data_IF_023711350830
#
_entry.id   IF_023711350830
#
_cell.length_a   1.000
_cell.length_b   1.000
_cell.length_c   1.000
_cell.angle_alpha   90.00
_cell.angle_beta   90.00
_cell.angle_gamma   90.00
#
_symmetry.space_group_name_H-M   'P 1'
#
loop_
_entity.id
_entity.type
_entity.pdbx_description
1 polymer ?
#
# COMPACT_ATOMS: atom_id res chain seq x y z
N UNK A 1 8.65 -4.96 15.54
CA UNK A 1 7.33 -4.91 14.38
C UNK A 1 7.52 -4.39 13.51
N UNK A 2 6.78 -4.98 12.36
CA UNK A 2 7.77 -4.99 10.53
C UNK A 2 6.09 -3.85 10.18
N UNK A 3 6.15 -2.78 9.82
CA UNK A 3 5.69 -1.54 9.28
C UNK A 3 5.89 -2.14 7.73
N UNK A 4 4.48 -1.47 7.37
CA UNK A 4 4.62 -2.06 5.90
C UNK A 4 3.94 -0.44 5.07
N UNK A 5 4.39 -0.04 4.18
CA UNK A 5 4.16 1.02 3.42
C UNK A 5 2.74 0.46 2.46
N UNK A 6 1.92 1.31 2.20
CA UNK A 6 1.39 0.96 1.38
C UNK A 6 0.83 2.27 0.36
N UNK A 7 0.80 2.04 -1.05
CA UNK A 7 0.86 3.01 -2.08
C UNK A 7 -0.45 2.54 -2.61
N UNK A 8 -1.22 3.91 -2.02
CA UNK A 8 -2.50 4.04 -3.08
C UNK A 8 -2.19 4.28 -5.21
N UNK A 9 -2.68 3.15 -5.52
CA UNK A 9 -2.00 3.24 -7.19
C UNK A 9 -2.95 4.01 -8.22
N UNK A 10 -3.91 4.53 -7.32
CA UNK A 10 -5.21 5.42 -8.21
C UNK A 10 -4.61 6.77 -8.03
N UNK A 11 -4.22 7.27 -6.79
CA UNK A 11 -3.32 8.70 -6.39
C UNK A 11 -2.34 9.09 -6.33
N UNK A 12 -1.62 7.81 -6.01
CA UNK A 12 0.12 7.67 -5.51
C UNK A 12 0.01 8.30 -3.76
N UNK A 13 -0.91 7.99 -2.70
CA UNK A 13 -0.91 8.78 -1.79
C UNK A 13 -0.45 7.17 -0.88
N UNK A 14 0.80 7.57 -0.02
CA UNK A 14 1.04 6.53 0.40
C UNK A 14 0.44 6.66 2.68
N UNK A 15 0.74 5.50 2.87
CA UNK A 15 0.15 5.03 4.36
C UNK A 15 0.94 3.86 4.98
N UNK A 16 1.78 3.93 6.13
CA UNK A 16 2.42 3.01 6.40
C UNK A 16 1.20 2.16 7.86
N UNK A 17 1.26 1.05 7.59
CA UNK A 17 0.76 0.27 8.62
C UNK A 17 1.21 -0.80 8.35
N UNK A 18 0.49 -1.98 9.66
CA UNK A 18 0.42 -2.97 9.42
C UNK A 18 -0.91 -3.81 8.44
N UNK A 19 -1.67 -3.01 8.58
CA UNK A 19 -2.97 -3.82 7.82
C UNK A 19 -3.38 -2.63 6.75
N UNK A 20 -3.53 -3.75 5.39
CA UNK A 20 -4.03 -2.71 4.22
C UNK A 20 -5.24 -2.12 4.66
N UNK A 21 -5.13 -0.71 3.69
CA UNK A 21 -6.41 0.27 3.88
C UNK A 21 -7.40 -0.32 2.83
N UNK A 22 -8.73 -0.14 3.72
CA UNK A 22 -9.44 -0.49 2.78
C UNK A 22 -10.22 0.72 1.58
N UNK A 23 -9.56 1.98 2.27
CA UNK A 23 -10.49 2.90 1.46
C UNK A 23 -9.32 4.32 1.99
N UNK A 24 -9.07 4.61 0.40
CA UNK A 24 -8.64 5.67 0.24
C UNK A 24 -9.00 7.05 0.62
N UNK A 25 -7.79 7.88 1.41
CA UNK A 25 -8.20 8.98 2.48
C UNK A 25 -8.20 10.09 1.50
N UNK A 26 -7.33 9.96 0.49
CA UNK A 26 -7.11 11.33 -0.27
C UNK A 26 -7.80 10.82 -1.67
N UNK A 27 -8.46 9.89 -2.43
CA UNK A 27 -9.31 10.29 -3.75
C UNK A 27 -10.18 9.27 -3.09
N UNK A 28 -10.41 8.68 -2.13
CA UNK A 28 -11.56 8.38 -1.74
C UNK A 28 -11.73 6.43 -2.66
N UNK A 29 -10.94 6.38 -3.22
CA UNK A 29 -11.06 4.77 -4.14
C UNK A 29 -10.78 3.65 -2.91
N UNK A 30 -11.86 2.72 -3.20
CA UNK A 30 -11.40 1.32 -2.55
C UNK A 30 -10.80 0.59 -3.15
N UNK A 31 -10.32 -0.40 -2.26
CA UNK A 31 -9.16 -1.22 -2.37
C UNK A 31 -7.84 -0.96 -2.99
N UNK A 32 -7.65 0.03 -3.38
CA UNK A 32 -6.42 0.59 -4.76
C UNK A 32 -4.91 1.19 -3.75
N UNK A 33 -4.81 0.37 -3.12
CA UNK A 33 -3.82 0.35 -1.76
C UNK A 33 -3.02 -1.32 -2.65
N UNK A 34 -1.71 -0.39 -2.95
CA UNK A 34 -0.97 -1.66 -2.78
C UNK A 34 0.47 -1.34 -1.90
N UNK A 35 0.90 -2.99 -2.06
CA UNK A 35 2.30 -2.65 -0.46
C UNK A 35 3.11 -1.94 -1.47
N UNK A 36 4.10 -1.21 -0.96
CA UNK A 36 4.90 -0.34 -1.31
C UNK A 36 6.42 -1.13 -0.23
N UNK A 37 6.23 -2.21 -0.34
CA UNK A 37 7.63 -3.29 -0.03
C UNK A 37 8.71 -3.40 -1.23
N UNK A 38 9.97 -2.86 -1.62
CA UNK A 38 10.68 -3.39 -2.39
C UNK A 38 11.40 -4.26 -1.96
N UNK A 39 10.63 -5.43 -1.93
CA UNK A 39 10.82 -6.87 -1.46
C UNK A 39 10.02 -7.74 -2.03
N UNK A 40 9.61 -7.85 -3.33
CA UNK A 40 9.53 -9.22 -4.14
C UNK A 40 10.48 -9.71 -4.56
N UNK A 41 11.87 -10.31 -4.21
CA UNK A 41 12.91 -11.20 -5.18
C UNK A 41 11.98 -12.38 -5.43
N UNK A 42 11.61 -12.41 -7.03
CA UNK A 42 11.24 -13.45 -7.27
C UNK A 42 12.53 -13.93 -8.19
N UNK A 43 13.49 -14.54 -7.12
CA UNK A 43 14.33 -15.74 -7.68
C UNK A 43 14.04 -16.99 -7.44
N UNK A 44 14.12 -17.86 -8.48
CA UNK A 44 13.57 -19.39 -8.83
C UNK A 44 12.26 -19.65 -9.62
#
# INVERSE_FOLDING_TARGET
MKVVVWVCESCGFEKEGRCKPQKCSNCGGKGSFIKKEGNQKKEE
#
